data_IF_553782573372
#
_entry.id   IF_553782573372
#
_cell.length_a   1.000
_cell.length_b   1.000
_cell.length_c   1.000
_cell.angle_alpha   90.00
_cell.angle_beta   90.00
_cell.angle_gamma   90.00
#
_symmetry.space_group_name_H-M   'P 1'
#
loop_
_entity.id
_entity.type
_entity.pdbx_description
1 polymer ?
#
# COMPACT_ATOMS: atom_id res chain seq x y z
N UNK A 1 60.05 27.39 -0.42
CA UNK A 1 59.10 29.00 -0.71
C UNK A 1 59.32 29.16 0.97
N UNK A 2 59.07 28.52 2.00
CA UNK A 2 58.84 29.02 3.49
C UNK A 2 60.23 29.72 3.81
N UNK A 3 61.43 29.55 3.53
CA UNK A 3 62.85 30.36 3.86
C UNK A 3 62.81 31.54 4.28
N UNK A 4 62.16 32.33 2.93
CA UNK A 4 61.91 33.56 3.37
C UNK A 4 60.96 34.94 3.93
N UNK A 5 60.51 33.80 4.58
CA UNK A 5 59.04 34.37 5.12
C UNK A 5 59.49 34.72 6.26
N UNK A 6 58.99 35.99 6.78
CA UNK A 6 59.02 37.11 8.02
C UNK A 6 58.10 36.07 9.08
N UNK A 7 58.18 36.46 10.47
CA UNK A 7 57.56 35.14 10.99
C UNK A 7 56.36 35.57 11.05
N UNK A 8 55.97 36.52 11.48
CA UNK A 8 54.90 37.57 11.19
C UNK A 8 54.08 36.71 9.87
N UNK A 9 54.46 36.64 8.55
CA UNK A 9 53.69 35.76 7.66
C UNK A 9 53.91 34.44 8.23
N UNK A 10 54.63 33.43 8.84
CA UNK A 10 54.51 32.17 8.93
C UNK A 10 53.68 32.03 10.15
N UNK A 11 53.08 32.89 11.18
CA UNK A 11 52.33 32.44 11.79
C UNK A 11 50.89 32.68 10.85
N UNK A 12 50.82 33.76 10.34
CA UNK A 12 49.11 34.01 9.71
C UNK A 12 49.06 32.92 8.94
N UNK A 13 49.92 32.47 8.33
CA UNK A 13 49.70 31.47 7.16
C UNK A 13 49.28 29.77 7.62
N UNK A 14 50.08 29.53 8.44
CA UNK A 14 49.72 28.58 10.03
C UNK A 14 48.33 28.28 10.51
N UNK A 15 48.09 29.95 11.03
CA UNK A 15 46.43 29.87 12.12
C UNK A 15 45.63 29.92 10.43
N UNK A 16 45.75 30.71 9.23
CA UNK A 16 45.25 30.42 8.28
C UNK A 16 44.50 29.13 8.00
N UNK A 17 45.54 28.02 7.77
CA UNK A 17 45.50 26.83 7.43
C UNK A 17 44.68 25.64 8.56
N UNK A 18 45.20 26.44 9.12
CA UNK A 18 44.74 25.62 11.04
C UNK A 18 43.21 25.71 10.73
N UNK A 19 42.48 26.89 10.55
CA UNK A 19 41.04 27.38 10.07
C UNK A 19 40.36 26.69 9.46
N UNK A 20 41.45 26.70 7.83
CA UNK A 20 41.12 25.78 6.75
C UNK A 20 40.47 24.76 6.94
N UNK A 21 41.52 23.72 7.44
CA UNK A 21 41.39 22.53 7.92
C UNK A 21 40.57 21.96 8.63
N UNK A 22 40.44 23.23 10.41
CA UNK A 22 39.06 22.92 11.20
C UNK A 22 38.22 22.93 10.37
N UNK A 23 37.74 24.21 9.12
CA UNK A 23 36.14 23.83 8.63
C UNK A 23 35.75 23.04 7.74
N UNK A 24 36.85 22.35 6.71
CA UNK A 24 36.67 21.36 6.25
C UNK A 24 36.56 19.99 6.85
N UNK A 25 37.12 19.86 8.10
CA UNK A 25 36.76 18.65 8.85
C UNK A 25 35.15 18.75 9.16
N UNK A 26 34.77 19.66 10.07
CA UNK A 26 33.19 19.78 10.35
C UNK A 26 32.45 19.65 9.64
N UNK A 27 32.98 20.30 8.02
CA UNK A 27 31.93 19.99 6.81
C UNK A 27 31.98 19.06 6.58
N UNK A 28 33.19 18.51 6.50
CA UNK A 28 32.87 16.81 6.41
C UNK A 28 32.72 15.98 7.24
N UNK A 29 32.14 16.49 8.39
CA UNK A 29 31.63 15.38 9.20
C UNK A 29 29.97 15.72 9.42
N UNK A 30 29.73 16.97 9.23
CA UNK A 30 28.55 17.38 9.25
C UNK A 30 27.76 16.94 7.79
N UNK A 31 28.71 16.61 6.83
CA UNK A 31 27.65 16.18 5.37
C UNK A 31 27.83 14.84 5.44
N UNK A 32 28.81 13.67 6.23
CA UNK A 32 28.28 12.64 6.79
C UNK A 32 27.27 12.81 7.53
N UNK A 33 27.10 13.45 8.89
CA UNK A 33 25.78 13.03 9.33
C UNK A 33 24.30 13.06 8.77
N UNK A 34 24.99 14.07 7.79
CA UNK A 34 23.61 14.46 7.43
C UNK A 34 22.90 13.34 6.38
N UNK A 35 24.06 13.11 5.75
CA UNK A 35 24.12 11.63 4.83
C UNK A 35 23.24 10.45 5.63
N UNK A 36 23.58 9.82 6.63
CA UNK A 36 23.55 9.04 7.57
C UNK A 36 21.90 9.52 8.09
N UNK A 37 21.44 10.70 8.53
CA UNK A 37 19.44 11.62 8.98
C UNK A 37 19.24 11.03 7.76
N UNK A 38 19.84 11.15 6.30
CA UNK A 38 18.73 11.18 5.08
C UNK A 38 18.02 9.80 4.80
N UNK A 39 19.39 8.66 5.04
CA UNK A 39 19.31 7.27 4.38
C UNK A 39 18.28 6.93 5.63
N UNK A 40 18.53 7.29 6.88
CA UNK A 40 17.18 7.17 8.02
C UNK A 40 16.10 7.39 8.11
N UNK A 41 15.97 8.45 7.27
CA UNK A 41 14.12 9.53 6.84
C UNK A 41 13.76 8.70 6.25
N UNK A 42 14.81 8.68 5.05
CA UNK A 42 13.98 7.61 3.79
C UNK A 42 13.63 6.36 4.11
N UNK A 43 14.16 5.47 4.95
CA UNK A 43 13.90 4.04 5.34
C UNK A 43 12.53 3.81 6.04
N UNK A 44 12.54 5.24 7.13
CA UNK A 44 11.51 5.50 7.71
C UNK A 44 9.96 6.20 6.85
N UNK A 45 10.31 6.75 6.06
CA UNK A 45 9.26 7.52 5.01
C UNK A 45 8.85 6.40 4.07
N UNK A 46 9.75 4.84 3.85
CA UNK A 46 8.79 4.13 3.22
C UNK A 46 8.53 3.02 4.50
N UNK A 47 9.18 3.01 5.54
CA UNK A 47 8.04 2.16 5.89
C UNK A 47 6.65 2.38 6.29
N UNK A 48 6.49 3.28 6.90
CA UNK A 48 5.81 4.75 7.13
C UNK A 48 4.67 4.22 6.18
N UNK A 49 4.68 4.81 4.83
CA UNK A 49 3.99 5.08 3.61
C UNK A 49 3.24 3.59 3.51
N UNK A 50 4.48 2.69 3.74
CA UNK A 50 3.89 0.94 2.93
C UNK A 50 3.12 0.47 4.05
N UNK A 51 3.56 1.00 5.50
CA UNK A 51 2.41 0.65 6.28
C UNK A 51 1.57 0.48 6.22
N UNK A 52 1.05 2.23 5.63
CA UNK A 52 -0.20 3.00 6.00
C UNK A 52 -1.32 2.44 4.77
N UNK A 53 -0.19 2.26 3.80
CA UNK A 53 -0.50 1.34 2.44
C UNK A 53 -1.81 0.20 2.25
N UNK A 54 -0.52 -0.75 3.34
CA UNK A 54 -1.13 -2.36 3.40
C UNK A 54 -2.20 -2.02 4.34
N UNK A 55 -2.34 -0.97 5.23
CA UNK A 55 -3.40 -1.37 6.20
C UNK A 55 -4.61 -0.57 5.53
N UNK A 56 -4.45 0.63 4.77
CA UNK A 56 -5.52 1.23 3.71
C UNK A 56 -6.05 -0.15 2.49
N UNK A 57 -5.38 -1.18 2.10
CA UNK A 57 -5.86 -1.99 1.32
C UNK A 57 -6.37 -3.34 1.89
N UNK A 58 -5.76 -3.56 3.35
CA UNK A 58 -6.39 -4.44 3.90
C UNK A 58 -8.09 -4.23 5.17
N UNK A 59 -8.07 -2.68 4.90
CA UNK A 59 -9.41 -2.11 5.44
C UNK A 59 -10.49 -2.11 4.25
N UNK A 60 -10.00 -1.57 3.21
CA UNK A 60 -10.99 -2.36 1.95
C UNK A 60 -11.30 -3.41 1.89
N UNK A 61 -10.37 -4.57 1.99
CA UNK A 61 -10.87 -5.72 1.52
C UNK A 61 -11.95 -6.18 2.46
N UNK A 62 -11.34 -5.86 3.71
CA UNK A 62 -12.43 -6.28 4.63
C UNK A 62 -13.72 -5.67 4.82
N UNK A 63 -13.39 -4.56 4.18
CA UNK A 63 -14.68 -4.00 4.04
C UNK A 63 -15.87 -4.73 2.72
N UNK A 64 -15.07 -5.17 2.09
CA UNK A 64 -16.06 -5.93 0.93
C UNK A 64 -16.34 -7.32 1.17
N UNK A 65 -15.87 -8.00 2.47
CA UNK A 65 -15.80 -9.10 2.58
C UNK A 65 -17.11 -8.90 3.63
N UNK A 66 -17.22 -7.76 4.88
CA UNK A 66 -18.29 -7.74 5.58
C UNK A 66 -19.86 -7.47 4.51
N UNK A 67 -19.39 -6.57 3.16
CA UNK A 67 -20.38 -6.38 2.53
C UNK A 67 -20.87 -8.07 2.07
N UNK A 68 -20.23 -8.99 1.51
CA UNK A 68 -20.48 -10.04 1.10
C UNK A 68 -21.08 -10.99 2.55
N UNK A 69 -20.55 -10.95 3.20
CA UNK A 69 -21.21 -11.99 4.42
C UNK A 69 -22.17 -11.07 5.34
N UNK A 70 -22.50 -9.95 5.44
CA UNK A 70 -23.83 -9.26 5.89
C UNK A 70 -25.42 -9.89 5.24
N UNK A 71 -24.99 -10.82 3.98
CA UNK A 71 -26.52 -11.41 3.12
C UNK A 71 -26.83 -12.44 4.59
N UNK A 72 -28.26 -12.20 5.07
CA UNK A 72 -28.69 -13.37 6.16
C UNK A 72 -29.13 -14.35 5.38
N UNK A 73 -28.61 -15.37 5.97
CA UNK A 73 -29.14 -17.01 5.72
C UNK A 73 -30.63 -16.84 5.73
N UNK A 74 -31.40 -16.30 6.64
CA UNK A 74 -32.68 -16.12 6.52
C UNK A 74 -33.29 -15.39 6.03
N UNK A 75 -32.84 -14.71 4.81
CA UNK A 75 -33.07 -13.95 3.57
C UNK A 75 -34.12 -15.08 2.81
N UNK A 76 -35.41 -14.39 2.78
CA UNK A 76 -36.35 -14.74 1.60
C UNK A 76 -35.71 -14.88 0.44
N UNK A 77 -36.26 -16.35 -0.15
CA UNK A 77 -35.60 -16.74 -1.37
C UNK A 77 -36.52 -15.50 -2.69
N UNK A 78 -37.27 -15.12 -2.85
CA UNK A 78 -38.06 -14.36 -3.62
C UNK A 78 -37.69 -13.06 -3.43
N UNK A 79 -36.70 -12.40 -2.51
CA UNK A 79 -35.94 -10.71 -2.26
C UNK A 79 -34.51 -10.86 -2.49
N UNK A 80 -34.51 -12.56 -2.94
CA UNK A 80 -32.70 -12.60 -2.96
C UNK A 80 -32.44 -11.05 -4.16
N UNK A 81 -32.34 -11.26 -5.46
CA UNK A 81 -32.02 -10.24 -6.33
C UNK A 81 -32.02 -8.72 -5.45
N UNK A 82 -32.89 -8.51 -4.58
CA UNK A 82 -32.93 -7.02 -3.60
C UNK A 82 -31.86 -6.93 -3.19
N UNK A 83 -31.82 -8.00 -2.45
CA UNK A 83 -30.75 -7.92 -1.57
C UNK A 83 -29.19 -7.83 -1.70
N UNK A 84 -29.39 -8.88 -3.31
CA UNK A 84 -27.38 -9.19 -4.07
C UNK A 84 -27.91 -7.22 -4.83
N UNK A 85 -28.72 -6.81 -5.43
CA UNK A 85 -28.01 -5.34 -5.58
C UNK A 85 -28.03 -4.36 -4.36
N UNK A 86 -28.46 -4.83 -3.54
CA UNK A 86 -28.38 -3.83 -2.22
C UNK A 86 -26.46 -3.61 -1.34
N UNK A 87 -25.86 -5.64 -1.70
CA UNK A 87 -24.89 -5.30 -1.47
C UNK A 87 -23.50 -5.07 -2.59
N UNK A 88 -24.04 -5.45 -3.76
CA UNK A 88 -23.90 -4.83 -4.90
C UNK A 88 -23.15 -2.92 -5.14
N UNK A 89 -24.35 -2.27 -4.43
CA UNK A 89 -24.58 -0.80 -4.52
C UNK A 89 -23.41 -0.07 -3.09
N UNK A 90 -24.39 -0.92 -1.89
CA UNK A 90 -23.73 -0.64 -0.84
C UNK A 90 -21.75 -0.88 -0.70
N UNK A 91 -21.58 -2.07 -1.24
CA UNK A 91 -20.34 -2.60 -0.99
C UNK A 91 -19.43 -2.13 -2.79
N UNK A 92 -19.97 -1.12 -3.67
CA UNK A 92 -19.37 -0.47 -4.79
C UNK A 92 -18.69 -1.89 -5.13
N UNK A 93 -19.76 -3.07 -5.95
CA UNK A 93 -19.20 -4.27 -6.44
C UNK A 93 -19.76 -4.12 -7.92
N UNK A 94 -18.65 -4.50 -8.99
CA UNK A 94 -19.49 -4.37 -10.50
C UNK A 94 -20.40 -5.44 -10.50
N UNK A 95 -20.47 -6.92 -10.20
CA UNK A 95 -22.24 -7.50 -9.66
C UNK A 95 -22.04 -8.33 -8.57
N UNK A 96 -22.54 -9.09 -8.14
CA UNK A 96 -22.82 -9.90 -6.93
C UNK A 96 -23.81 -11.16 -7.57
N UNK A 97 -23.44 -12.04 -6.92
CA UNK A 97 -24.29 -13.02 -6.89
C UNK A 97 -24.30 -14.33 -6.51
N UNK A 98 -25.38 -15.06 -6.23
CA UNK A 98 -25.81 -16.22 -5.54
C UNK A 98 -25.48 -17.47 -6.43
N UNK A 99 -24.42 -18.53 -6.00
CA UNK A 99 -24.71 -19.43 -7.02
C UNK A 99 -25.19 -20.70 -6.30
N UNK A 100 -25.82 -21.51 -6.48
CA UNK A 100 -27.03 -22.66 -6.04
C UNK A 100 -26.00 -23.66 -6.53
N UNK A 101 -26.14 -25.12 -5.61
CA UNK A 101 -25.79 -26.76 -6.36
C UNK A 101 -26.01 -27.02 -6.70
N UNK A 102 -27.29 -26.55 -7.69
CA UNK A 102 -27.87 -27.05 -8.67
C UNK A 102 -27.06 -26.92 -10.08
N UNK A 103 -26.48 -25.63 -9.92
CA UNK A 103 -25.29 -25.00 -10.92
C UNK A 103 -26.48 -23.80 -11.37
N UNK A 104 -27.57 -23.57 -10.87
CA UNK A 104 -27.77 -21.94 -11.33
C UNK A 104 -27.40 -21.10 -10.31
N UNK A 105 -27.66 -19.66 -10.52
CA UNK A 105 -27.35 -18.60 -10.45
C UNK A 105 -28.46 -17.17 -9.64
N UNK A 106 -28.59 -16.45 -9.35
CA UNK A 106 -29.42 -15.23 -9.26
C UNK A 106 -27.86 -14.39 -8.95
N UNK A 107 -28.21 -12.87 -9.80
CA UNK A 107 -27.21 -11.76 -9.48
C UNK A 107 -27.67 -10.68 -9.61
N UNK A 108 -27.45 -9.57 -8.87
CA UNK A 108 -27.49 -8.44 -9.10
C UNK A 108 -27.95 -7.45 -10.80
N UNK A 109 -27.10 -7.93 -11.21
CA UNK A 109 -27.08 -7.34 -12.87
C UNK A 109 -27.93 -7.77 -13.62
N UNK A 110 -28.61 -9.14 -13.30
CA UNK A 110 -29.45 -9.66 -14.21
C UNK A 110 -29.08 -10.15 -15.49
N UNK A 111 -27.74 -10.69 -15.49
CA UNK A 111 -26.31 -11.25 -16.43
C UNK A 111 -27.24 -12.47 -17.15
N UNK A 112 -27.64 -12.97 -18.19
CA UNK A 112 -27.42 -13.93 -18.94
C UNK A 112 -25.81 -14.68 -19.32
N UNK A 113 -25.69 -15.85 -19.28
CA UNK A 113 -24.25 -15.81 -19.36
C UNK A 113 -24.28 -17.12 -20.58
N UNK A 114 -23.43 -16.94 -21.26
CA UNK A 114 -23.57 -17.81 -22.75
C UNK A 114 -23.51 -18.97 -22.39
N UNK A 115 -23.74 -20.82 -23.44
CA UNK A 115 -23.32 -21.91 -22.79
C UNK A 115 -22.08 -22.07 -22.34
N UNK A 116 -21.45 -22.82 -21.93
CA UNK A 116 -20.18 -23.46 -21.38
C UNK A 116 -19.46 -22.15 -20.46
N UNK A 117 -20.42 -20.71 -20.50
CA UNK A 117 -20.09 -19.84 -19.10
C UNK A 117 -21.09 -19.80 -17.68
N UNK A 118 -21.93 -20.62 -17.59
CA UNK A 118 -22.91 -20.61 -17.41
C UNK A 118 -22.92 -21.16 -16.08
N UNK A 119 -22.32 -22.21 -15.84
CA UNK A 119 -22.18 -23.09 -14.52
C UNK A 119 -21.25 -22.59 -13.55
N UNK A 120 -21.75 -22.39 -12.20
CA UNK A 120 -20.90 -21.68 -11.70
C UNK A 120 -20.09 -22.25 -10.36
N UNK A 121 -20.28 -23.48 -10.34
CA UNK A 121 -19.45 -24.67 -9.84
C UNK A 121 -18.15 -24.74 -10.73
N UNK A 122 -18.21 -24.14 -11.65
CA UNK A 122 -16.29 -24.16 -12.70
C UNK A 122 -15.76 -23.27 -12.42
N UNK A 123 -16.19 -22.24 -11.66
CA UNK A 123 -15.38 -20.89 -11.68
C UNK A 123 -14.87 -20.99 -10.43
N UNK A 124 -13.83 -20.01 -10.73
CA UNK A 124 -12.54 -20.24 -9.63
C UNK A 124 -13.22 -19.73 -7.92
N UNK A 125 -14.06 -18.83 -7.67
CA UNK A 125 -14.57 -17.59 -6.43
C UNK A 125 -15.51 -19.21 -6.33
N UNK A 126 -16.35 -20.09 -6.75
CA UNK A 126 -17.27 -20.98 -5.75
C UNK A 126 -16.34 -21.78 -5.93
N UNK A 127 -14.92 -22.30 -6.16
CA UNK A 127 -14.13 -23.74 -6.01
C UNK A 127 -13.27 -23.32 -4.80
N UNK A 128 -12.90 -22.08 -5.10
CA UNK A 128 -12.09 -21.50 -3.55
C UNK A 128 -12.66 -21.54 -2.61
N UNK A 129 -14.17 -20.91 -2.46
CA UNK A 129 -15.12 -20.93 -1.27
C UNK A 129 -14.93 -22.11 -0.87
N UNK A 130 -15.35 -23.36 -1.45
CA UNK A 130 -15.38 -24.46 -0.80
C UNK A 130 -14.66 -25.30 -0.33
N UNK A 131 -13.53 -24.84 -0.86
CA UNK A 131 -11.88 -25.47 -0.53
C UNK A 131 -11.45 -25.25 0.94
#
# INVERSE_FOLDING_TARGET
MFKNLSLKNKLAISASAAIILGGVLVEGLSFRDSLQRLDAEVAQRLESTSASYNQYVSDWLLSKERALTSLSAESEKRAIVTHLKQVRDSGAFDNVFLAYPDGSQDNANGVILPPGNNDPRKWGWYTNAIA
#
